data_IF_981945533211
#
_entry.id   IF_981945533211
#
_cell.length_a   1.000
_cell.length_b   1.000
_cell.length_c   1.000
_cell.angle_alpha   90.00
_cell.angle_beta   90.00
_cell.angle_gamma   90.00
#
_symmetry.space_group_name_H-M   'P 1'
#
loop_
_entity.id
_entity.type
_entity.pdbx_description
1 polymer ?
#
# COMPACT_ATOMS: atom_id res chain seq x y z
N UNK A 1 22.83 45.39 57.20
CA UNK A 1 21.85 45.29 58.30
C UNK A 1 20.65 44.95 58.16
N UNK A 2 20.31 43.56 58.22
CA UNK A 2 20.16 42.63 59.31
C UNK A 2 18.44 43.29 60.10
N UNK A 3 17.42 42.31 60.05
CA UNK A 3 17.54 40.82 60.39
C UNK A 3 16.62 40.37 59.76
N UNK A 4 16.31 39.22 59.10
CA UNK A 4 15.65 37.85 59.17
C UNK A 4 16.42 36.77 58.73
N UNK A 5 17.03 35.70 60.19
CA UNK A 5 17.31 34.78 60.02
C UNK A 5 16.07 33.10 60.76
N UNK A 6 16.31 32.40 60.21
CA UNK A 6 15.82 31.21 60.24
C UNK A 6 14.58 30.89 60.94
N UNK A 7 13.76 29.88 60.33
CA UNK A 7 13.41 28.70 60.99
C UNK A 7 13.18 27.46 60.06
N UNK A 8 14.23 26.63 59.90
CA UNK A 8 13.75 25.38 59.17
C UNK A 8 14.06 24.12 60.70
N UNK A 9 12.95 23.13 60.43
CA UNK A 9 13.29 21.86 61.29
C UNK A 9 13.14 21.22 59.92
N UNK A 10 14.32 19.99 60.25
CA UNK A 10 14.52 18.76 59.25
C UNK A 10 13.22 17.55 59.93
N UNK A 11 12.72 17.16 58.92
CA UNK A 11 11.57 16.32 58.61
C UNK A 11 12.84 14.84 57.92
N UNK A 12 14.10 14.34 58.17
CA UNK A 12 14.29 13.29 57.87
C UNK A 12 13.32 12.62 58.36
N UNK A 13 12.29 11.19 57.15
CA UNK A 13 11.57 10.35 57.77
C UNK A 13 12.08 9.32 57.03
N UNK A 14 13.07 8.77 58.40
CA UNK A 14 13.65 7.39 58.36
C UNK A 14 12.04 6.15 57.42
N UNK A 15 11.96 5.76 56.93
CA UNK A 15 11.21 4.65 56.20
C UNK A 15 11.73 3.21 56.72
N UNK A 16 11.88 3.20 58.21
CA UNK A 16 11.78 1.25 58.63
C UNK A 16 11.13 0.40 58.13
N UNK A 17 10.92 -0.22 57.60
CA UNK A 17 10.12 -1.07 56.80
C UNK A 17 8.97 -1.91 58.30
N UNK A 18 7.84 -1.61 58.24
CA UNK A 18 7.16 -2.18 59.50
C UNK A 18 6.55 -3.92 58.67
N UNK A 19 8.11 -4.45 59.81
CA UNK A 19 7.10 -6.06 59.41
C UNK A 19 5.85 -5.73 60.27
N UNK A 20 4.94 -6.63 59.13
CA UNK A 20 3.87 -7.14 60.24
C UNK A 20 3.84 -7.55 61.46
N UNK A 21 3.02 -8.10 62.54
CA UNK A 21 3.19 -9.11 63.36
C UNK A 21 2.84 -10.28 62.63
N UNK A 22 2.51 -10.73 62.00
CA UNK A 22 2.45 -11.82 61.03
C UNK A 22 3.52 -12.63 61.04
N UNK A 23 5.11 -11.86 60.46
CA UNK A 23 6.39 -12.64 60.82
C UNK A 23 6.59 -12.94 61.49
N UNK A 24 7.01 -12.17 62.52
CA UNK A 24 7.14 -12.83 64.56
C UNK A 24 6.88 -13.89 65.01
N UNK A 25 5.63 -14.00 64.39
CA UNK A 25 4.98 -15.41 65.11
C UNK A 25 5.40 -16.72 64.66
N UNK A 26 5.71 -16.85 62.95
CA UNK A 26 6.07 -18.11 62.79
C UNK A 26 7.71 -18.02 62.83
N UNK A 27 8.35 -17.19 63.33
CA UNK A 27 9.65 -17.62 63.67
C UNK A 27 9.71 -18.49 64.92
N UNK A 28 8.53 -18.19 66.05
CA UNK A 28 8.84 -18.27 67.75
C UNK A 28 8.30 -19.48 67.95
N UNK A 29 7.71 -20.31 66.99
CA UNK A 29 7.13 -21.65 67.13
C UNK A 29 7.30 -22.89 65.68
N UNK A 30 8.78 -23.11 65.42
CA UNK A 30 9.24 -24.10 64.67
C UNK A 30 8.55 -25.27 64.16
N UNK A 31 7.55 -24.23 63.17
CA UNK A 31 6.43 -25.25 62.72
C UNK A 31 6.81 -24.92 61.34
N UNK A 32 7.33 -26.52 60.61
CA UNK A 32 6.81 -26.53 59.22
C UNK A 32 5.49 -26.08 59.08
N UNK A 33 6.04 -25.23 57.64
CA UNK A 33 5.17 -24.25 56.97
C UNK A 33 4.54 -25.65 55.93
N UNK A 34 3.22 -26.85 56.54
CA UNK A 34 2.83 -27.10 55.96
C UNK A 34 1.70 -26.68 54.65
N UNK A 35 1.92 -27.05 53.19
CA UNK A 35 1.51 -25.85 51.99
C UNK A 35 0.05 -26.15 52.01
N UNK A 36 -0.45 -26.56 53.33
CA UNK A 36 -2.38 -26.53 53.44
C UNK A 36 -2.28 -25.00 54.10
N UNK A 37 -1.63 -24.50 54.60
CA UNK A 37 -1.76 -22.95 54.96
C UNK A 37 -2.05 -21.85 53.92
N UNK A 38 -1.90 -22.00 52.77
CA UNK A 38 -2.12 -20.63 52.21
C UNK A 38 -3.38 -20.32 52.10
N UNK A 39 -3.87 -19.39 52.17
CA UNK A 39 -5.18 -18.85 51.99
C UNK A 39 -6.09 -18.86 50.59
N UNK A 40 -7.18 -20.07 50.44
CA UNK A 40 -7.59 -20.34 49.41
C UNK A 40 -8.14 -19.65 48.88
N UNK A 41 -8.41 -18.63 49.77
CA UNK A 41 -8.35 -17.28 49.34
C UNK A 41 -7.62 -16.22 48.04
N UNK A 42 -7.37 -16.46 46.42
CA UNK A 42 -6.81 -16.04 45.40
C UNK A 42 -7.07 -14.47 45.39
N UNK A 43 -5.99 -13.94 45.15
CA UNK A 43 -5.76 -12.42 45.37
C UNK A 43 -6.50 -12.63 44.40
N UNK A 44 -7.88 -11.15 44.59
CA UNK A 44 -8.51 -10.93 43.54
C UNK A 44 -8.23 -9.41 43.01
N UNK A 45 -8.68 -9.56 41.43
CA UNK A 45 -8.25 -8.13 40.71
C UNK A 45 -8.72 -7.30 41.40
N UNK A 46 -7.64 -6.29 41.82
CA UNK A 46 -8.32 -4.37 42.36
C UNK A 46 -8.23 -3.87 41.59
N UNK A 47 -7.77 -3.72 40.10
CA UNK A 47 -8.07 -2.68 39.66
C UNK A 47 -8.48 -3.51 37.73
N UNK A 48 -9.13 -1.85 37.01
CA UNK A 48 -9.70 -1.79 36.21
C UNK A 48 -11.49 -2.43 36.35
N UNK A 49 -12.64 -2.02 35.61
CA UNK A 49 -13.72 -2.18 35.84
C UNK A 49 -14.22 -4.03 35.62
N UNK A 50 -13.57 -4.07 34.36
CA UNK A 50 -14.31 -5.63 33.68
C UNK A 50 -13.66 -6.78 34.22
N UNK A 51 -12.67 -6.75 35.58
CA UNK A 51 -12.21 -7.66 36.22
C UNK A 51 -12.20 -7.68 37.69
N UNK A 52 -12.64 -6.48 38.19
CA UNK A 52 -12.57 -5.77 39.00
C UNK A 52 -13.16 -7.19 40.12
N UNK A 53 -12.89 -7.56 41.34
CA UNK A 53 -13.34 -8.10 42.16
C UNK A 53 -13.22 -9.91 42.13
N UNK A 54 -12.51 -10.26 41.04
CA UNK A 54 -12.67 -11.53 40.26
C UNK A 54 -11.12 -12.06 40.57
N UNK A 55 -10.70 -13.33 41.28
CA UNK A 55 -10.00 -14.01 41.08
C UNK A 55 -8.50 -14.13 40.23
N UNK A 56 -7.29 -13.97 40.58
CA UNK A 56 -6.35 -13.27 39.15
C UNK A 56 -6.09 -14.99 38.36
N UNK A 57 -5.96 -16.14 39.28
CA UNK A 57 -5.57 -16.93 38.59
C UNK A 57 -6.87 -17.48 37.56
N UNK A 58 -8.07 -16.74 37.97
CA UNK A 58 -9.25 -16.92 36.88
C UNK A 58 -9.33 -15.94 35.47
N UNK A 59 -8.48 -15.23 35.73
CA UNK A 59 -8.10 -14.17 34.86
C UNK A 59 -6.94 -14.49 33.97
N UNK A 60 -5.93 -15.20 34.48
CA UNK A 60 -4.71 -15.66 34.20
C UNK A 60 -4.57 -16.57 32.76
N UNK A 61 -6.13 -17.84 33.51
CA UNK A 61 -7.08 -18.72 32.33
C UNK A 61 -7.34 -18.30 30.97
N UNK A 62 -8.18 -17.02 31.67
CA UNK A 62 -9.39 -16.56 30.67
C UNK A 62 -8.43 -15.88 29.67
N UNK A 63 -8.08 -14.75 30.01
CA UNK A 63 -7.34 -13.65 29.29
C UNK A 63 -5.99 -13.58 29.93
N UNK A 64 -4.60 -14.33 29.27
CA UNK A 64 -3.32 -14.09 29.24
C UNK A 64 -2.95 -12.46 28.90
N UNK A 65 -3.19 -11.83 28.28
CA UNK A 65 -3.37 -10.35 27.34
C UNK A 65 -3.48 -9.93 28.38
N UNK A 66 -4.18 -9.61 29.35
CA UNK A 66 -5.10 -8.90 29.92
C UNK A 66 -4.21 -8.50 31.41
N UNK A 67 -3.78 -9.86 31.53
CA UNK A 67 -2.58 -9.99 32.87
C UNK A 67 -1.19 -9.63 32.59
N UNK A 68 -0.60 -9.89 30.83
CA UNK A 68 0.38 -8.93 30.71
C UNK A 68 0.49 -7.45 30.69
N UNK A 69 -0.81 -6.81 29.68
CA UNK A 69 -0.89 -5.98 30.12
C UNK A 69 -0.66 -5.08 31.29
N UNK A 70 -1.75 -5.82 32.32
CA UNK A 70 -1.23 -5.32 33.77
C UNK A 70 -0.11 -5.14 34.67
N UNK A 71 0.99 -6.04 33.93
CA UNK A 71 2.69 -5.69 34.32
C UNK A 71 3.11 -5.05 33.52
N UNK A 72 2.84 -4.68 32.48
CA UNK A 72 3.73 -3.69 31.41
C UNK A 72 2.82 -1.88 31.99
N UNK A 73 1.91 -2.32 32.48
CA UNK A 73 1.41 -0.69 32.94
C UNK A 73 1.79 -0.91 34.48
N UNK A 74 2.07 -1.59 35.28
CA UNK A 74 2.87 -1.73 36.46
C UNK A 74 3.66 -0.95 36.53
N UNK A 75 4.37 -0.76 35.39
CA UNK A 75 6.05 -0.56 35.14
C UNK A 75 6.32 1.29 34.94
N UNK A 76 4.68 1.28 34.90
CA UNK A 76 5.44 3.05 34.50
C UNK A 76 4.99 3.31 35.97
N UNK A 77 5.77 4.91 35.55
CA UNK A 77 5.65 6.14 36.96
C UNK A 77 4.19 6.53 37.04
N UNK A 78 3.88 6.40 38.32
CA UNK A 78 2.13 6.54 39.23
C UNK A 78 1.58 5.73 39.30
N UNK A 79 2.08 4.47 38.59
CA UNK A 79 1.03 3.55 38.55
C UNK A 79 0.36 3.26 39.94
N UNK A 80 -1.45 3.00 40.05
CA UNK A 80 -2.28 2.89 41.38
C UNK A 80 -2.01 1.86 41.85
N UNK A 81 -1.62 1.77 43.59
CA UNK A 81 -1.33 0.78 44.38
C UNK A 81 -1.97 -1.05 44.37
N UNK A 82 -3.45 -0.87 43.45
CA UNK A 82 -3.84 -2.02 42.94
C UNK A 82 -3.31 -2.65 41.96
N UNK A 83 -3.07 -1.98 41.18
CA UNK A 83 -2.47 -2.50 39.86
C UNK A 83 -0.79 -2.90 40.16
N UNK A 84 -0.12 -2.15 41.26
CA UNK A 84 1.27 -2.85 41.35
C UNK A 84 1.05 -4.28 42.31
N UNK A 85 0.28 -4.26 43.35
CA UNK A 85 0.14 -5.43 43.88
C UNK A 85 -0.37 -6.62 42.90
N UNK A 86 -1.56 -6.26 42.22
CA UNK A 86 -1.71 -7.70 40.99
C UNK A 86 -0.63 -7.80 40.34
N UNK A 87 0.29 -7.16 39.81
CA UNK A 87 1.87 -6.84 39.02
C UNK A 87 2.67 -8.07 39.71
N UNK A 88 2.69 -6.97 41.73
CA UNK A 88 3.46 -8.38 42.60
C UNK A 88 2.81 -9.84 42.21
N UNK A 89 1.70 -10.00 42.46
CA UNK A 89 0.93 -11.59 42.68
C UNK A 89 1.43 -12.18 41.07
N UNK A 90 1.11 -11.41 39.87
CA UNK A 90 1.09 -12.09 38.81
C UNK A 90 2.29 -12.38 38.18
N UNK A 91 4.15 -11.49 38.43
CA UNK A 91 5.23 -12.00 39.03
C UNK A 91 5.81 -13.27 39.53
N UNK A 92 5.27 -13.45 40.71
CA UNK A 92 5.26 -14.22 41.55
C UNK A 92 4.55 -15.90 41.52
N UNK A 93 2.91 -15.85 40.77
CA UNK A 93 2.52 -17.23 40.55
C UNK A 93 1.90 -17.62 39.44
N UNK A 94 2.58 -16.22 38.17
CA UNK A 94 2.51 -16.66 36.65
C UNK A 94 3.48 -16.56 35.97
N UNK A 95 4.67 -17.18 36.33
CA UNK A 95 5.59 -16.63 35.64
C UNK A 95 6.05 -16.86 34.00
N UNK A 96 5.07 -17.88 33.42
CA UNK A 96 4.80 -18.06 32.18
C UNK A 96 4.24 -16.59 31.46
N UNK A 97 3.43 -15.43 32.34
CA UNK A 97 3.42 -13.98 31.61
C UNK A 97 3.95 -13.67 31.64
N UNK A 98 5.88 -13.28 32.00
CA UNK A 98 6.65 -12.61 31.82
C UNK A 98 7.32 -12.51 30.80
N UNK A 99 6.35 -11.55 29.84
CA UNK A 99 7.20 -10.97 28.47
C UNK A 99 8.42 -10.71 27.74
N UNK A 100 8.70 -11.84 27.14
CA UNK A 100 9.83 -11.80 26.74
C UNK A 100 10.39 -10.36 26.30
N UNK A 101 11.70 -9.90 26.83
CA UNK A 101 12.26 -8.32 26.46
C UNK A 101 12.46 -8.24 25.41
N UNK A 102 12.53 -9.55 24.36
CA UNK A 102 12.65 -9.12 23.08
C UNK A 102 11.20 -8.84 22.22
N UNK A 103 10.55 -8.78 22.88
CA UNK A 103 8.66 -8.98 22.05
C UNK A 103 8.40 -7.39 21.67
N UNK A 104 8.15 -7.31 20.32
CA UNK A 104 8.17 -5.57 19.68
C UNK A 104 6.67 -5.77 20.55
N UNK A 105 6.95 -4.33 21.07
CA UNK A 105 5.41 -3.90 21.70
C UNK A 105 4.23 -3.31 21.10
N UNK A 106 5.06 -2.82 19.11
CA UNK A 106 4.30 -1.65 18.32
C UNK A 106 4.97 -1.71 17.04
N UNK A 107 3.86 -1.29 16.10
CA UNK A 107 4.41 -1.91 14.75
C UNK A 107 3.85 -2.53 14.45
N UNK A 108 4.56 -2.59 12.56
CA UNK A 108 3.99 -4.16 11.82
C UNK A 108 4.38 -5.51 12.36
N UNK A 109 5.20 -5.32 13.50
CA UNK A 109 5.48 -6.61 14.11
C UNK A 109 5.14 -7.05 15.34
N UNK A 110 4.25 -6.18 16.04
CA UNK A 110 3.52 -6.11 16.98
C UNK A 110 3.65 -7.53 17.74
N UNK A 111 3.65 -8.02 18.82
CA UNK A 111 3.75 -9.68 19.53
C UNK A 111 4.35 -10.31 18.69
N UNK A 112 5.26 -10.27 18.14
CA UNK A 112 6.96 -10.74 17.43
C UNK A 112 8.30 -10.42 18.24
N UNK A 113 8.85 -11.98 18.40
CA UNK A 113 10.27 -11.74 19.14
C UNK A 113 11.53 -11.32 18.29
N UNK A 114 12.15 -10.01 18.89
CA UNK A 114 13.40 -9.20 17.87
C UNK A 114 14.08 -10.44 17.39
N UNK A 115 14.34 -11.91 18.35
CA UNK A 115 15.39 -13.12 17.91
C UNK A 115 15.10 -13.89 16.32
N UNK A 116 13.60 -13.80 16.26
CA UNK A 116 13.14 -14.09 14.95
C UNK A 116 12.81 -13.25 13.80
N UNK A 117 12.62 -11.70 14.53
CA UNK A 117 12.88 -10.57 13.13
C UNK A 117 14.38 -10.66 12.66
N UNK A 118 15.16 -11.09 13.80
CA UNK A 118 16.56 -10.29 13.01
C UNK A 118 17.23 -11.35 11.91
N UNK A 119 16.37 -12.75 11.92
CA UNK A 119 16.30 -13.85 10.88
C UNK A 119 15.70 -12.99 9.58
N UNK A 120 14.03 -13.15 10.37
CA UNK A 120 12.90 -12.90 9.08
C UNK A 120 12.74 -11.52 8.44
N UNK A 121 13.47 -10.89 9.27
CA UNK A 121 13.09 -8.92 8.56
C UNK A 121 14.38 -8.48 9.44
N UNK A 122 15.31 -8.40 9.03
CA UNK A 122 16.68 -7.62 9.80
C UNK A 122 16.91 -6.21 9.67
N UNK A 123 15.74 -6.11 8.07
CA UNK A 123 15.18 -4.37 8.03
C UNK A 123 14.59 -3.89 9.03
N UNK A 124 13.92 -4.84 9.61
CA UNK A 124 12.80 -3.99 10.57
C UNK A 124 13.79 -3.54 12.10
N UNK A 125 14.59 -4.29 11.95
CA UNK A 125 15.78 -4.27 13.55
C UNK A 125 16.85 -3.38 12.64
N UNK A 126 17.02 -2.99 11.99
CA UNK A 126 17.86 -2.01 11.47
C UNK A 126 17.24 -0.50 11.51
N UNK A 127 16.02 -0.57 11.36
CA UNK A 127 14.79 0.52 11.20
C UNK A 127 14.94 0.83 12.66
N UNK A 128 14.41 -0.15 13.40
CA UNK A 128 14.21 0.03 15.64
C UNK A 128 15.46 0.49 15.59
N UNK A 129 17.07 0.18 15.05
CA UNK A 129 18.20 0.44 15.67
C UNK A 129 18.70 1.87 15.13
N UNK A 130 17.78 2.16 14.38
CA UNK A 130 18.03 4.34 13.75
C UNK A 130 16.78 4.91 14.36
N UNK A 131 15.74 4.54 14.37
CA UNK A 131 14.70 5.56 14.61
C UNK A 131 14.81 5.12 16.51
N UNK A 132 15.85 4.60 16.96
CA UNK A 132 15.81 4.57 19.00
C UNK A 132 17.02 5.69 18.85
N UNK A 133 17.49 6.27 17.95
CA UNK A 133 18.74 7.38 18.02
C UNK A 133 18.15 8.83 17.60
N UNK A 134 16.71 8.83 17.46
CA UNK A 134 15.77 9.93 16.82
C UNK A 134 15.93 10.57 18.93
N UNK A 135 15.50 11.94 18.77
CA UNK A 135 16.03 12.63 20.35
C UNK A 135 14.21 12.15 20.94
N UNK A 136 13.20 12.04 20.43
CA UNK A 136 11.65 11.83 20.59
C UNK A 136 11.38 10.79 20.78
N UNK A 137 12.35 9.19 20.52
CA UNK A 137 11.78 7.77 20.02
C UNK A 137 10.98 7.58 21.14
N UNK A 138 10.34 6.31 21.28
CA UNK A 138 9.29 5.38 22.46
C UNK A 138 10.69 5.34 23.23
N UNK A 139 10.02 4.82 24.68
CA UNK A 139 10.87 4.47 25.23
C UNK A 139 10.75 2.50 24.90
N UNK A 140 9.94 2.22 24.29
CA UNK A 140 9.97 0.55 23.39
C UNK A 140 10.88 0.36 22.79
N UNK A 141 11.08 1.28 21.62
CA UNK A 141 11.93 1.25 20.48
C UNK A 141 13.36 1.30 21.25
N UNK A 142 13.91 2.14 22.48
CA UNK A 142 14.90 2.24 22.43
C UNK A 142 15.11 1.03 23.24
N UNK A 143 14.46 0.56 24.26
CA UNK A 143 14.14 -1.15 25.01
C UNK A 143 14.91 -2.14 23.76
N UNK A 144 13.59 -2.23 22.26
CA UNK A 144 13.95 -3.21 21.69
C UNK A 144 15.35 -3.00 20.80
N UNK A 145 15.81 -1.58 20.72
CA UNK A 145 17.48 -1.45 19.62
C UNK A 145 18.31 -1.54 21.10
N UNK A 146 18.83 -1.34 22.34
CA UNK A 146 19.53 -2.11 23.10
C UNK A 146 19.07 -3.73 23.02
N UNK A 147 18.52 -4.25 22.94
CA UNK A 147 17.96 -5.90 22.61
C UNK A 147 18.81 -6.19 21.73
N UNK A 148 18.60 -5.79 20.49
CA UNK A 148 19.55 -5.72 18.99
C UNK A 148 20.78 -5.50 19.19
N UNK A 149 21.18 -4.92 19.98
CA UNK A 149 22.47 -3.77 20.67
C UNK A 149 23.53 -5.19 20.16
N UNK A 150 22.97 -5.63 21.83
CA UNK A 150 23.46 -6.49 22.82
C UNK A 150 23.52 -8.20 22.13
N UNK A 151 21.91 -8.33 21.12
CA UNK A 151 22.34 -9.88 20.88
C UNK A 151 22.03 -9.77 19.38
N UNK A 152 22.24 -9.08 18.46
CA UNK A 152 23.09 -9.04 17.24
C UNK A 152 23.61 -7.84 16.71
N UNK A 153 24.92 -7.89 16.76
CA UNK A 153 25.70 -6.68 16.94
C UNK A 153 26.01 -6.53 15.50
N UNK A 154 25.88 -7.73 14.86
CA UNK A 154 26.14 -7.75 13.05
C UNK A 154 25.20 -6.74 12.35
N UNK A 155 24.21 -6.23 12.97
CA UNK A 155 22.63 -5.37 12.50
C UNK A 155 23.87 -3.55 12.74
N UNK A 156 24.80 -3.11 13.56
CA UNK A 156 25.44 -2.22 13.94
C UNK A 156 25.99 -1.69 13.08
N UNK A 157 26.28 -2.60 11.91
CA UNK A 157 27.56 -2.63 10.76
C UNK A 157 26.01 -1.40 10.13
N UNK A 158 26.01 0.36 9.70
CA UNK A 158 25.39 0.98 8.90
C UNK A 158 25.67 0.84 7.72
N UNK A 159 26.14 -0.51 7.46
CA UNK A 159 26.27 -0.09 5.94
C UNK A 159 24.64 -0.34 5.37
N UNK A 160 24.43 0.15 4.17
CA UNK A 160 22.82 0.00 3.67
C UNK A 160 22.75 -1.09 2.95
N UNK A 161 22.31 -2.29 3.18
CA UNK A 161 22.07 -3.31 2.89
C UNK A 161 22.49 -3.22 1.65
N UNK A 162 23.54 -3.52 0.41
CA UNK A 162 23.58 -3.06 -1.10
C UNK A 162 22.04 -3.87 -1.40
N UNK A 163 21.23 -2.83 -2.10
CA UNK A 163 20.17 -3.11 -3.02
C UNK A 163 18.96 -3.40 -2.31
N UNK A 164 18.72 -2.36 -1.19
CA UNK A 164 17.40 -1.85 -0.37
C UNK A 164 16.92 -0.37 -0.28
N UNK A 165 16.04 0.18 -0.49
CA UNK A 165 15.42 1.07 -0.48
C UNK A 165 15.13 1.86 1.02
N UNK A 166 16.28 2.81 1.70
CA UNK A 166 16.08 3.75 2.94
C UNK A 166 14.62 4.65 2.20
N UNK A 167 13.13 4.39 3.19
CA UNK A 167 12.41 5.66 2.83
C UNK A 167 11.83 5.60 1.48
N UNK A 168 10.28 6.35 1.50
CA UNK A 168 9.50 6.76 0.36
C UNK A 168 8.57 5.41 -0.49
N UNK A 169 7.89 5.40 -1.27
CA UNK A 169 7.21 4.51 -1.81
C UNK A 169 7.48 3.39 -1.70
N UNK A 170 8.47 2.46 -2.16
CA UNK A 170 9.29 1.61 -2.09
C UNK A 170 10.34 1.19 -0.90
N UNK A 171 10.22 1.88 0.42
CA UNK A 171 10.83 1.95 1.56
C UNK A 171 11.18 0.54 2.16
N UNK A 172 12.23 -0.56 2.50
CA UNK A 172 12.48 -1.46 2.56
C UNK A 172 12.34 -2.49 1.88
N UNK A 173 12.01 -2.14 0.41
CA UNK A 173 11.57 -3.26 0.10
C UNK A 173 13.31 -3.54 -0.76
N UNK A 174 13.13 -4.65 -1.55
CA UNK A 174 14.80 -4.97 -2.46
C UNK A 174 14.84 -4.59 -3.64
N UNK A 175 15.79 -3.69 -3.82
CA UNK A 175 15.73 -3.19 -5.71
C UNK A 175 15.64 -4.33 -6.33
N UNK A 176 16.22 -5.91 -6.07
CA UNK A 176 15.88 -6.95 -6.88
C UNK A 176 14.47 -6.93 -7.38
N UNK A 177 13.51 -6.81 -6.71
CA UNK A 177 11.80 -7.09 -6.64
C UNK A 177 11.54 -5.82 -7.64
N UNK A 178 12.11 -4.84 -7.01
CA UNK A 178 11.83 -3.40 -7.97
C UNK A 178 12.24 -3.49 -8.99
N UNK A 179 13.38 -4.22 -9.44
CA UNK A 179 13.90 -4.05 -11.07
C UNK A 179 12.21 -4.95 -11.83
N UNK A 180 11.67 -6.29 -11.35
CA UNK A 180 10.98 -6.73 -11.91
C UNK A 180 9.39 -6.07 -11.52
N UNK A 181 8.80 -5.71 -10.70
CA UNK A 181 7.88 -5.17 -10.54
C UNK A 181 7.75 -3.97 -10.57
N UNK A 182 8.40 -2.83 -10.34
CA UNK A 182 8.04 -1.68 -11.15
C UNK A 182 9.59 -1.01 -11.55
N UNK A 183 9.93 -1.72 -12.58
CA UNK A 183 11.18 -1.23 -13.53
C UNK A 183 11.51 0.75 -13.70
N UNK A 184 10.22 1.37 -13.94
CA UNK A 184 9.65 2.61 -13.90
C UNK A 184 10.32 3.44 -12.68
N UNK A 185 10.33 2.87 -11.41
CA UNK A 185 10.97 2.72 -10.29
C UNK A 185 12.23 3.53 -9.70
N UNK A 186 12.85 2.31 -10.50
CA UNK A 186 14.01 1.93 -10.59
C UNK A 186 14.96 2.76 -11.66
N UNK A 187 14.09 3.02 -13.06
CA UNK A 187 14.47 4.15 -13.67
C UNK A 187 14.45 5.27 -13.26
N UNK A 188 13.88 5.73 -12.46
CA UNK A 188 13.74 7.14 -11.89
C UNK A 188 14.58 7.28 -10.51
N UNK A 189 15.20 5.96 -10.03
CA UNK A 189 15.96 6.29 -8.97
C UNK A 189 17.23 6.58 -9.83
N UNK A 190 17.59 5.68 -10.82
CA UNK A 190 18.86 6.06 -12.03
C UNK A 190 18.73 7.75 -12.28
N UNK A 191 17.82 8.39 -12.42
CA UNK A 191 17.71 9.73 -12.71
C UNK A 191 17.85 10.43 -11.71
N UNK A 192 17.39 10.10 -11.09
CA UNK A 192 17.38 11.40 -9.82
C UNK A 192 18.56 11.00 -8.75
N UNK A 193 19.52 10.24 -8.89
CA UNK A 193 20.77 9.96 -8.76
C UNK A 193 22.27 10.91 -9.79
N UNK A 194 21.25 11.50 -10.77
CA UNK A 194 22.08 12.39 -11.71
C UNK A 194 21.69 13.92 -11.23
N UNK A 195 21.10 14.41 -10.43
CA UNK A 195 20.82 15.33 -9.91
C UNK A 195 21.53 16.45 -9.16
N UNK A 196 21.98 17.61 -9.01
CA UNK A 196 22.62 18.32 -8.55
C UNK A 196 24.25 17.85 -6.94
N UNK A 197 22.77 17.65 -6.56
CA UNK A 197 22.74 17.13 -5.24
C UNK A 197 21.66 15.77 -4.67
N UNK A 198 21.98 14.64 -5.02
CA UNK A 198 21.13 13.49 -5.19
C UNK A 198 21.33 13.22 -3.18
N UNK A 199 20.82 12.38 -2.79
CA UNK A 199 21.17 12.12 -1.23
C UNK A 199 22.10 10.87 -1.58
N UNK A 200 22.51 10.29 -0.21
CA UNK A 200 23.34 9.38 -0.25
C UNK A 200 22.64 7.81 -0.50
N UNK A 201 21.56 7.78 -0.24
CA UNK A 201 20.36 6.48 -0.18
C UNK A 201 19.98 6.45 -1.61
N UNK A 202 20.00 7.52 -2.30
CA UNK A 202 19.70 7.25 -4.13
C UNK A 202 20.97 7.32 -5.09
N UNK A 203 21.99 7.81 -4.83
CA UNK A 203 23.50 7.10 -5.02
C UNK A 203 23.68 5.88 -4.95
N UNK A 204 23.36 5.33 -4.19
CA UNK A 204 24.09 3.77 -3.32
C UNK A 204 22.89 2.80 -4.17
N UNK A 205 21.73 3.15 -4.12
CA UNK A 205 20.62 2.48 -5.25
C UNK A 205 20.79 2.76 -6.34
N UNK A 206 21.12 3.84 -6.87
CA UNK A 206 21.56 3.89 -8.83
C UNK A 206 23.03 2.94 -8.71
N UNK A 207 23.73 2.86 -7.92
CA UNK A 207 25.17 2.31 -8.04
C UNK A 207 24.92 0.71 -8.14
N UNK A 208 24.09 0.26 -6.91
CA UNK A 208 23.17 -1.04 -6.92
C UNK A 208 22.95 -1.34 -8.18
N UNK A 209 22.10 -0.50 -9.01
CA UNK A 209 21.56 -1.67 -9.82
C UNK A 209 21.80 -1.27 -11.43
N UNK A 210 23.16 -0.28 -11.57
CA UNK A 210 23.60 0.18 -12.62
C UNK A 210 24.97 -1.61 -13.07
N UNK A 211 24.95 -2.22 -11.46
CA UNK A 211 25.76 -3.26 -11.37
C UNK A 211 24.90 -4.20 -11.76
N UNK A 212 23.77 -4.48 -11.19
CA UNK A 212 22.69 -5.64 -11.24
C UNK A 212 21.56 -5.34 -11.76
N UNK A 213 21.64 -4.24 -12.55
CA UNK A 213 20.59 -4.45 -13.82
C UNK A 213 20.74 -3.84 -15.17
N UNK A 214 22.12 -4.07 -15.60
CA UNK A 214 22.70 -3.42 -16.79
C UNK A 214 20.94 -3.41 -17.86
N UNK A 215 20.46 -3.90 -18.08
CA UNK A 215 18.89 -3.99 -18.46
C UNK A 215 18.28 -2.73 -18.27
N UNK A 216 18.35 -1.98 -17.04
CA UNK A 216 17.85 -0.80 -17.03
C UNK A 216 18.81 0.37 -17.42
N UNK A 217 19.91 0.17 -17.71
CA UNK A 217 20.65 1.36 -18.27
C UNK A 217 20.61 1.22 -19.84
N UNK A 218 19.60 0.61 -19.98
CA UNK A 218 19.44 0.23 -22.01
C UNK A 218 18.03 1.67 -21.68
N UNK A 219 18.38 2.47 -21.58
CA UNK A 219 17.64 3.72 -21.73
C UNK A 219 18.32 4.17 -23.12
N UNK A 220 17.77 3.21 -24.36
CA UNK A 220 16.95 3.77 -25.65
C UNK A 220 15.91 4.52 -24.24
N UNK A 221 16.00 5.92 -23.94
CA UNK A 221 15.27 6.54 -23.47
C UNK A 221 13.97 7.02 -24.49
N UNK A 222 13.39 6.25 -25.16
CA UNK A 222 13.06 6.55 -26.52
C UNK A 222 11.73 7.78 -26.00
N UNK A 223 12.19 9.11 -26.08
CA UNK A 223 12.07 10.54 -26.28
C UNK A 223 11.08 10.64 -27.40
N UNK A 224 10.13 11.37 -26.87
CA UNK A 224 9.03 11.58 -28.19
C UNK A 224 9.52 13.07 -28.68
N UNK A 225 10.31 12.97 -30.31
CA UNK A 225 10.19 14.03 -31.04
C UNK A 225 8.89 14.98 -30.82
N UNK A 226 7.95 14.55 -31.02
CA UNK A 226 6.87 15.05 -31.80
C UNK A 226 6.44 16.69 -30.51
N UNK A 227 5.95 17.28 -31.52
CA UNK A 227 5.53 18.52 -31.00
C UNK A 227 4.47 18.74 -29.38
N UNK A 228 3.86 17.68 -29.58
CA UNK A 228 2.43 17.49 -28.07
C UNK A 228 3.40 16.49 -26.95
N UNK A 229 4.44 15.96 -27.37
CA UNK A 229 5.23 15.60 -26.00
C UNK A 229 6.26 15.25 -26.18
N UNK A 230 7.06 16.52 -27.13
CA UNK A 230 8.48 16.63 -26.82
C UNK A 230 9.64 16.14 -25.79
N UNK A 231 9.74 15.53 -25.27
CA UNK A 231 10.85 15.18 -24.49
C UNK A 231 9.99 14.29 -23.71
N UNK A 232 9.58 13.55 -23.52
CA UNK A 232 8.66 12.55 -22.73
C UNK A 232 9.09 11.26 -23.43
N UNK A 233 8.86 9.94 -22.43
CA UNK A 233 9.18 8.87 -22.18
C UNK A 233 8.32 8.12 -23.44
N UNK A 234 8.05 7.25 -24.14
CA UNK A 234 7.38 6.80 -24.89
C UNK A 234 6.82 5.77 -23.22
N UNK A 235 7.48 5.05 -22.43
CA UNK A 235 6.81 4.35 -21.65
C UNK A 235 5.70 5.30 -20.50
N UNK A 236 6.06 6.13 -20.73
CA UNK A 236 5.22 7.44 -19.43
C UNK A 236 3.65 7.47 -20.80
N UNK A 237 3.92 7.11 -21.88
CA UNK A 237 3.02 7.94 -22.63
C UNK A 237 1.77 6.59 -22.81
N UNK A 238 2.65 5.19 -23.07
CA UNK A 238 1.71 4.10 -22.92
C UNK A 238 0.22 4.20 -21.69
N UNK A 239 0.68 4.60 -20.55
CA UNK A 239 -0.30 5.02 -19.52
C UNK A 239 -0.99 6.22 -19.51
N UNK A 240 -0.31 7.00 -20.48
CA UNK A 240 -0.79 8.87 -20.45
C UNK A 240 -1.82 9.31 -21.28
N UNK A 241 -1.05 8.90 -22.86
CA UNK A 241 -1.76 9.01 -24.15
C UNK A 241 -1.79 7.67 -24.80
N UNK A 242 -2.38 6.47 -24.67
CA UNK A 242 -2.38 5.36 -25.29
C UNK A 242 -2.76 5.82 -26.62
N UNK A 243 -3.53 6.58 -27.45
CA UNK A 243 -4.09 7.09 -28.56
C UNK A 243 -2.76 7.87 -29.59
N UNK A 244 -1.88 8.54 -28.38
CA UNK A 244 -0.66 8.73 -29.27
C UNK A 244 0.32 7.68 -29.62
N UNK A 245 0.75 6.77 -28.73
CA UNK A 245 1.15 5.58 -28.64
C UNK A 245 1.09 4.45 -30.21
N UNK A 246 -0.48 4.49 -29.81
CA UNK A 246 -0.83 4.09 -31.53
C UNK A 246 -1.00 4.99 -32.65
N UNK A 247 -0.59 6.31 -32.23
CA UNK A 247 -0.54 6.65 -33.68
C UNK A 247 1.23 6.91 -34.32
N UNK A 248 1.90 6.29 -33.22
CA UNK A 248 3.48 6.20 -33.76
C UNK A 248 3.30 4.42 -34.04
N UNK A 249 2.26 3.96 -33.61
CA UNK A 249 2.37 2.55 -34.38
C UNK A 249 1.87 2.53 -35.59
N UNK A 250 1.13 3.05 -36.00
CA UNK A 250 0.48 3.29 -37.16
C UNK A 250 1.70 3.75 -38.09
N UNK A 251 1.86 5.11 -37.77
CA UNK A 251 2.47 5.81 -38.48
C UNK A 251 4.10 5.16 -38.77
N UNK A 252 4.67 4.58 -38.04
CA UNK A 252 5.56 3.64 -38.15
C UNK A 252 5.38 2.35 -39.61
N UNK A 253 4.04 2.24 -39.75
CA UNK A 253 4.19 1.36 -40.67
C UNK A 253 4.09 2.21 -42.21
N UNK A 254 4.07 3.59 -42.31
CA UNK A 254 4.13 4.16 -43.23
C UNK A 254 5.95 4.08 -44.07
N UNK A 255 5.61 3.80 -45.13
CA UNK A 255 6.84 3.42 -46.32
C UNK A 255 8.16 4.43 -45.95
N UNK A 256 7.64 6.31 -45.70
CA UNK A 256 7.97 7.04 -45.34
C UNK A 256 8.71 7.51 -43.82
N UNK A 257 8.42 6.09 -43.18
CA UNK A 257 8.28 6.61 -41.40
C UNK A 257 10.24 6.30 -41.17
N UNK A 258 10.51 7.57 -40.64
CA UNK A 258 11.84 7.99 -40.36
C UNK A 258 12.19 6.22 -38.88
N UNK A 259 13.54 6.23 -39.06
CA UNK A 259 14.22 5.17 -38.07
C UNK A 259 14.14 5.59 -36.34
N UNK A 260 13.39 7.37 -36.07
CA UNK A 260 13.36 6.87 -34.61
C UNK A 260 12.01 6.52 -33.97
N UNK A 261 11.06 6.93 -35.63
CA UNK A 261 9.25 6.30 -35.53
C UNK A 261 9.52 4.99 -35.05
N UNK A 262 10.11 4.00 -36.24
CA UNK A 262 9.70 2.67 -36.38
C UNK A 262 10.72 1.90 -34.99
N UNK A 263 12.02 2.81 -34.48
CA UNK A 263 12.38 2.55 -33.22
C UNK A 263 11.31 2.63 -32.26
N UNK A 264 10.68 3.49 -31.89
CA UNK A 264 9.79 3.93 -31.10
C UNK A 264 8.51 2.75 -31.37
N UNK A 265 7.74 2.38 -32.38
CA UNK A 265 7.00 1.29 -32.64
C UNK A 265 7.52 0.10 -32.14
N UNK A 266 8.77 -0.15 -32.50
CA UNK A 266 8.93 -1.41 -32.00
C UNK A 266 9.42 -1.95 -30.60
N UNK A 267 9.57 -0.53 -29.96
CA UNK A 267 9.48 -1.04 -28.95
C UNK A 267 8.45 -0.67 -28.35
N UNK A 268 6.88 -0.61 -28.34
CA UNK A 268 5.49 -0.06 -28.13
C UNK A 268 5.14 -1.33 -28.51
N UNK A 269 5.61 -2.33 -29.53
CA UNK A 269 4.95 -3.99 -29.80
C UNK A 269 5.74 -4.99 -28.65
N UNK A 270 7.05 -4.49 -28.36
CA UNK A 270 7.28 -5.62 -27.29
C UNK A 270 7.16 -4.73 -25.99
N UNK A 271 7.08 -3.93 -25.86
CA UNK A 271 6.33 -3.87 -24.22
C UNK A 271 4.93 -3.04 -23.69
N UNK A 272 4.37 -3.13 -25.02
CA UNK A 272 2.85 -2.33 -24.88
C UNK A 272 2.38 -3.35 -26.04
N UNK A 273 2.19 -4.48 -26.63
CA UNK A 273 1.52 -4.90 -27.26
C UNK A 273 -0.36 -4.80 -27.86
N UNK A 274 -0.55 -4.76 -25.77
CA UNK A 274 -2.16 -4.32 -26.03
C UNK A 274 -2.60 -3.65 -26.61
N UNK A 275 -1.92 -2.27 -27.14
CA UNK A 275 -1.64 -1.24 -27.78
C UNK A 275 -2.32 -1.49 -29.37
N UNK A 276 -1.26 -2.11 -29.81
CA UNK A 276 -1.26 -2.86 -31.49
C UNK A 276 -3.11 -3.58 -31.73
N UNK A 277 -3.34 -3.93 -30.89
CA UNK A 277 -4.46 -4.93 -30.84
C UNK A 277 -5.88 -4.38 -30.79
N UNK A 278 -5.60 -3.00 -30.52
CA UNK A 278 -6.92 -2.42 -30.09
C UNK A 278 -6.76 -1.28 -31.48
N UNK A 279 -7.85 -1.45 -32.01
CA UNK A 279 -8.49 -0.20 -33.00
C UNK A 279 -9.52 0.47 -32.54
N UNK A 280 -8.42 1.93 -32.89
CA UNK A 280 -9.24 2.91 -32.26
C UNK A 280 -10.00 4.07 -33.13
N UNK A 281 -11.03 4.73 -33.42
CA UNK A 281 -11.48 6.16 -33.86
C UNK A 281 -11.08 6.89 -34.27
N UNK A 282 -10.39 7.33 -35.37
CA UNK A 282 -9.40 8.38 -36.01
C UNK A 282 -10.54 9.22 -36.46
N UNK A 283 -11.92 8.80 -36.77
CA UNK A 283 -12.43 10.10 -37.27
C UNK A 283 -12.30 10.94 -36.04
N UNK A 284 -12.96 12.30 -36.98
CA UNK A 284 -12.94 13.73 -35.80
C UNK A 284 -14.43 13.90 -35.48
N UNK A 285 -14.55 13.21 -34.26
CA UNK A 285 -16.23 12.58 -33.76
C UNK A 285 -15.46 13.21 -32.18
N UNK A 286 -16.81 12.92 -31.49
CA UNK A 286 -16.78 12.55 -29.73
C UNK A 286 -15.66 11.56 -29.52
N UNK A 287 -15.40 10.54 -29.56
CA UNK A 287 -15.25 9.35 -30.00
C UNK A 287 -13.53 9.39 -30.60
N UNK A 288 -12.88 10.03 -30.96
CA UNK A 288 -11.75 10.12 -31.32
C UNK A 288 -10.62 9.38 -30.72
N UNK A 289 -9.93 8.86 -30.37
CA UNK A 289 -9.09 8.10 -29.83
C UNK A 289 -9.18 6.96 -28.86
N UNK A 290 -10.99 6.40 -28.83
CA UNK A 290 -11.30 5.87 -28.12
C UNK A 290 -11.27 4.18 -28.49
N UNK A 291 -10.73 3.14 -28.34
CA UNK A 291 -11.24 1.86 -27.97
C UNK A 291 -12.43 1.75 -29.41
N UNK A 292 -12.27 1.21 -30.23
CA UNK A 292 -13.42 0.50 -31.29
C UNK A 292 -14.46 0.01 -30.26
N UNK A 293 -14.19 -1.49 -29.85
CA UNK A 293 -14.46 -2.26 -28.51
C UNK A 293 -15.23 -1.30 -27.63
N UNK A 294 -14.60 -0.33 -27.12
CA UNK A 294 -15.19 0.73 -25.91
C UNK A 294 -16.55 1.71 -26.58
N UNK A 295 -16.08 1.84 -27.92
CA UNK A 295 -17.36 2.79 -28.52
C UNK A 295 -18.39 1.83 -28.64
N UNK A 296 -18.38 0.60 -28.71
CA UNK A 296 -19.80 -0.59 -29.23
C UNK A 296 -20.87 -0.66 -27.55
N UNK A 297 -19.44 -0.45 -26.90
CA UNK A 297 -19.97 -0.85 -25.68
C UNK A 297 -20.81 0.85 -25.14
N UNK A 298 -20.28 1.66 -25.19
CA UNK A 298 -20.81 2.97 -24.56
C UNK A 298 -21.71 3.69 -25.51
N UNK A 299 -21.41 3.47 -27.23
CA UNK A 299 -22.57 4.31 -28.29
C UNK A 299 -22.91 3.07 -29.38
N UNK A 300 -23.59 2.18 -29.14
CA UNK A 300 -23.55 1.68 -30.03
C UNK A 300 -24.94 2.08 -31.23
N UNK A 301 -25.40 3.12 -31.17
CA UNK A 301 -26.20 4.13 -32.02
C UNK A 301 -25.23 4.33 -32.96
N UNK A 302 -23.82 5.00 -32.05
CA UNK A 302 -22.91 5.31 -33.25
C UNK A 302 -22.63 4.53 -34.27
N UNK A 303 -22.33 3.20 -33.80
CA UNK A 303 -21.79 2.44 -34.74
C UNK A 303 -22.05 1.84 -35.80
N UNK A 304 -24.23 2.24 -35.12
CA UNK A 304 -24.91 1.62 -36.58
C UNK A 304 -24.88 2.48 -37.22
N UNK A 305 -24.80 3.97 -37.30
CA UNK A 305 -24.47 5.39 -37.54
C UNK A 305 -23.39 4.96 -38.78
N UNK A 306 -22.13 4.16 -37.93
CA UNK A 306 -20.81 3.96 -38.45
C UNK A 306 -20.85 2.95 -39.94
N UNK A 307 -22.16 2.16 -39.49
CA UNK A 307 -22.34 0.73 -40.85
C UNK A 307 -22.86 1.09 -41.67
N UNK A 308 -23.67 2.40 -41.69
CA UNK A 308 -24.82 2.34 -42.78
C UNK A 308 -23.94 3.22 -44.26
N UNK A 309 -24.42 2.66 -44.99
CA UNK A 309 -24.27 3.01 -46.58
C UNK A 309 -23.71 4.73 -46.85
N UNK A 310 -22.60 5.64 -46.83
CA UNK A 310 -22.69 6.95 -47.13
C UNK A 310 -22.35 6.97 -48.57
N UNK A 311 -22.21 7.71 -49.47
CA UNK A 311 -21.33 7.83 -50.63
C UNK A 311 -20.09 8.26 -50.56
N UNK A 312 -19.79 9.16 -49.28
CA UNK A 312 -18.72 10.09 -49.14
C UNK A 312 -18.31 9.99 -47.89
N UNK A 313 -17.30 8.63 -47.49
CA UNK A 313 -16.54 8.57 -46.08
C UNK A 313 -15.13 8.99 -46.11
N UNK A 314 -14.85 9.24 -45.19
CA UNK A 314 -13.74 9.79 -44.58
C UNK A 314 -12.81 8.22 -44.42
N UNK A 315 -11.87 8.43 -44.72
CA UNK A 315 -10.52 7.17 -44.85
C UNK A 315 -11.30 6.64 -43.24
N UNK A 316 -11.34 7.06 -42.10
CA UNK A 316 -11.52 6.95 -40.96
C UNK A 316 -12.70 5.99 -40.80
N UNK A 317 -14.14 6.39 -41.32
CA UNK A 317 -15.23 5.76 -41.60
C UNK A 317 -14.97 4.67 -41.85
N UNK A 318 -14.24 4.62 -43.28
CA UNK A 318 -14.27 3.38 -43.87
C UNK A 318 -13.71 2.46 -42.76
N UNK A 319 -12.38 2.34 -42.47
CA UNK A 319 -12.06 1.76 -41.51
C UNK A 319 -12.47 1.19 -40.34
N UNK A 320 -13.01 2.28 -39.61
CA UNK A 320 -13.91 1.65 -38.20
C UNK A 320 -15.25 1.01 -38.78
N UNK A 321 -15.90 0.90 -39.95
CA UNK A 321 -16.38 0.20 -40.55
C UNK A 321 -16.05 -1.16 -40.88
N UNK A 322 -15.19 -1.43 -41.38
CA UNK A 322 -14.44 -2.55 -41.66
C UNK A 322 -14.25 -3.19 -40.34
N UNK A 323 -14.11 -2.79 -39.46
CA UNK A 323 -13.37 -3.19 -38.14
C UNK A 323 -14.89 -3.66 -37.50
N UNK A 324 -15.79 -2.76 -37.23
CA UNK A 324 -17.09 -2.84 -36.89
C UNK A 324 -17.89 -4.30 -37.72
N UNK A 325 -17.99 -4.83 -38.71
CA UNK A 325 -18.58 -5.35 -39.64
C UNK A 325 -18.19 -7.24 -39.38
N UNK A 326 -16.41 -7.03 -39.07
CA UNK A 326 -15.78 -7.61 -38.85
C UNK A 326 -16.11 -8.67 -37.48
N UNK A 327 -16.06 -7.80 -36.16
CA UNK A 327 -15.95 -7.92 -34.83
C UNK A 327 -17.51 -7.54 -34.26
N UNK A 328 -17.80 -6.85 -34.63
CA UNK A 328 -19.36 -6.45 -34.34
C UNK A 328 -20.72 -6.76 -35.17
N UNK A 329 -20.67 -7.60 -36.18
CA UNK A 329 -21.51 -8.24 -37.57
C UNK A 329 -22.96 -8.09 -36.40
N UNK A 330 -23.77 -8.28 -35.38
CA UNK A 330 -24.53 -8.55 -34.76
C UNK A 330 -24.93 -7.14 -34.52
N UNK A 331 -24.43 -5.97 -34.63
CA UNK A 331 -25.17 -4.33 -34.71
C UNK A 331 -25.90 -3.88 -35.93
N UNK A 332 -25.56 -5.37 -37.16
CA UNK A 332 -26.53 -4.99 -38.18
C UNK A 332 -27.35 -5.56 -38.26
N UNK A 333 -27.82 -6.44 -37.43
CA UNK A 333 -29.05 -7.12 -37.20
C UNK A 333 -30.39 -6.62 -36.15
N UNK A 334 -29.77 -5.96 -34.87
CA UNK A 334 -30.67 -5.23 -33.81
C UNK A 334 -31.17 -4.32 -34.12
N UNK A 335 -32.08 -3.33 -33.89
CA UNK A 335 -32.91 -2.53 -34.37
C UNK A 335 -32.54 -0.96 -33.67
N UNK A 336 -32.47 -0.12 -34.21
CA UNK A 336 -31.92 1.20 -33.68
C UNK A 336 -32.85 1.13 -32.47
N UNK A 337 -33.86 0.96 -32.06
CA UNK A 337 -34.76 1.23 -30.86
C UNK A 337 -34.84 -0.30 -29.83
N UNK A 338 -33.94 -1.10 -29.91
CA UNK A 338 -33.55 -1.94 -29.48
C UNK A 338 -32.59 -1.86 -28.38
N UNK A 339 -33.08 -1.15 -27.02
CA UNK A 339 -31.89 -0.95 -26.43
C UNK A 339 -31.54 -1.86 -25.32
N UNK A 340 -32.35 -2.70 -25.50
CA UNK A 340 -32.19 -4.02 -24.47
C UNK A 340 -31.25 -5.33 -25.25
N UNK A 341 -30.76 -4.93 -26.25
CA UNK A 341 -30.27 -5.55 -27.20
C UNK A 341 -28.78 -5.19 -27.74
N UNK A 342 -28.77 -3.90 -27.68
CA UNK A 342 -27.62 -2.63 -27.67
C UNK A 342 -27.11 -2.89 -26.66
N UNK A 343 -27.71 -3.07 -25.34
CA UNK A 343 -27.04 -2.94 -24.08
C UNK A 343 -26.49 -4.34 -23.50
N UNK A 344 -27.35 -5.32 -24.21
CA UNK A 344 -26.17 -6.80 -24.13
C UNK A 344 -25.07 -6.82 -24.88
N UNK A 345 -25.34 -6.28 -25.78
CA UNK A 345 -23.89 -6.45 -26.65
C UNK A 345 -22.82 -6.08 -26.40
N UNK A 346 -23.61 -4.79 -25.89
CA UNK A 346 -22.78 -3.84 -25.12
C UNK A 346 -22.09 -4.59 -23.95
N UNK A 347 -22.75 -5.23 -22.95
CA UNK A 347 -21.78 -6.41 -21.99
C UNK A 347 -21.24 -6.94 -22.49
N UNK A 348 -21.07 -8.01 -23.47
CA UNK A 348 -20.54 -9.03 -24.39
C UNK A 348 -18.88 -8.17 -24.56
N UNK A 349 -19.06 -7.35 -25.43
CA UNK A 349 -17.77 -6.31 -25.37
C UNK A 349 -17.28 -5.85 -24.00
N UNK A 350 -17.37 -5.83 -22.78
CA UNK A 350 -17.29 -5.14 -21.76
C UNK A 350 -16.51 -6.37 -21.05
N UNK A 351 -17.03 -7.59 -21.26
CA UNK A 351 -16.89 -9.03 -20.86
C UNK A 351 -15.54 -9.38 -21.87
N UNK A 352 -15.26 -9.32 -23.19
CA UNK A 352 -14.26 -9.55 -23.92
C UNK A 352 -13.03 -9.03 -23.91
N UNK A 353 -13.53 -7.28 -24.22
CA UNK A 353 -12.03 -6.16 -24.42
C UNK A 353 -12.35 -5.05 -22.83
N UNK A 354 -12.78 -5.60 -21.97
CA UNK A 354 -12.91 -4.52 -20.85
C UNK A 354 -11.31 -4.02 -20.52
N UNK A 355 -10.35 -5.12 -20.56
CA UNK A 355 -9.08 -4.67 -20.19
C UNK A 355 -8.48 -3.69 -20.62
N UNK A 356 -9.10 -3.08 -21.92
CA UNK A 356 -8.60 -2.19 -23.08
C UNK A 356 -9.48 -1.02 -23.03
N UNK A 357 -10.42 -1.05 -21.77
CA UNK A 357 -11.47 0.24 -22.48
C UNK A 357 -10.20 1.23 -21.33
N UNK A 358 -10.62 2.36 -22.08
CA UNK A 358 -10.43 3.59 -21.03
C UNK A 358 -11.07 4.17 -20.46
N UNK A 359 -10.78 5.37 -19.26
CA UNK A 359 -11.34 6.22 -18.98
C UNK A 359 -11.54 7.45 -19.47
N UNK A 360 -12.66 7.91 -19.89
CA UNK A 360 -13.25 9.26 -20.88
C UNK A 360 -12.61 10.29 -20.11
N UNK A 361 -13.11 10.22 -19.01
CA UNK A 361 -13.11 11.87 -18.42
C UNK A 361 -12.23 11.64 -16.93
N UNK A 362 -12.22 12.97 -16.06
CA UNK A 362 -11.69 12.71 -14.62
C UNK A 362 -10.37 12.47 -14.10
N UNK A 363 -9.83 13.05 -13.44
CA UNK A 363 -8.29 12.71 -12.80
C UNK A 363 -7.88 11.42 -13.42
N UNK A 364 -8.24 10.16 -14.06
CA UNK A 364 -7.25 8.99 -14.21
C UNK A 364 -7.79 8.81 -15.89
N UNK A 365 -8.16 10.10 -16.69
CA UNK A 365 -8.77 9.93 -18.56
C UNK A 365 -7.42 9.42 -18.92
N UNK A 366 -7.65 8.49 -19.63
CA UNK A 366 -6.54 7.58 -20.79
C UNK A 366 -6.16 6.44 -20.08
N UNK A 367 -6.51 6.44 -18.83
CA UNK A 367 -6.13 4.64 -18.64
C UNK A 367 -6.81 3.68 -18.22
N UNK A 368 -6.50 3.01 -18.51
CA UNK A 368 -7.82 1.72 -18.95
C UNK A 368 -8.01 1.46 -17.22
N UNK A 369 -9.35 0.74 -17.80
CA UNK A 369 -10.04 0.68 -16.29
C UNK A 369 -9.21 -0.36 -15.31
N UNK A 370 -8.88 -1.58 -16.13
CA UNK A 370 -7.91 -2.43 -14.86
C UNK A 370 -6.64 -1.44 -14.28
N UNK A 371 -5.86 -0.88 -14.89
CA UNK A 371 -5.11 0.56 -14.16
C UNK A 371 -5.63 1.24 -13.10
N UNK A 372 -7.04 1.90 -13.58
CA UNK A 372 -7.78 2.34 -12.62
C UNK A 372 -8.14 1.64 -11.31
N UNK A 373 -9.00 0.49 -11.74
CA UNK A 373 -9.07 -0.44 -10.21
C UNK A 373 -8.02 -0.81 -9.61
N UNK A 374 -6.84 -1.43 -9.97
CA UNK A 374 -5.46 -1.19 -9.35
C UNK A 374 -4.58 -0.18 -8.85
N UNK A 375 -4.49 0.75 -9.35
CA UNK A 375 -4.07 1.86 -8.63
C UNK A 375 -4.64 3.30 -7.52
N UNK A 376 -6.23 3.02 -7.86
CA UNK A 376 -7.34 4.10 -7.55
C UNK A 376 -8.65 3.35 -7.28
N UNK A 377 -8.42 2.42 -6.20
CA UNK A 377 -9.82 2.04 -6.25
C UNK A 377 -10.84 2.37 -5.51
N UNK A 378 -10.72 3.48 -4.46
CA UNK A 378 -11.16 5.16 -3.69
C UNK A 378 -12.40 5.93 -5.42
N UNK A 379 -11.61 5.68 -6.57
CA UNK A 379 -11.93 6.48 -8.09
C UNK A 379 -13.14 5.31 -8.34
N UNK A 380 -13.05 3.90 -8.08
CA UNK A 380 -13.72 3.29 -8.20
C UNK A 380 -15.12 3.31 -7.27
N UNK A 381 -15.23 3.44 -5.97
CA UNK A 381 -16.26 3.84 -5.01
C UNK A 381 -16.79 4.84 -5.29
N UNK A 382 -15.96 6.40 -5.74
CA UNK A 382 -16.62 7.69 -6.09
C UNK A 382 -17.40 7.61 -7.60
N UNK A 383 -16.87 6.62 -8.23
CA UNK A 383 -17.73 6.68 -9.66
C UNK A 383 -18.95 5.57 -9.27
N UNK A 384 -19.15 4.40 -8.54
CA UNK A 384 -20.19 4.36 -8.14
C UNK A 384 -21.22 4.89 -7.57
N UNK A 385 -20.73 5.72 -6.38
CA UNK A 385 -21.47 6.55 -5.77
C UNK A 385 -22.04 7.66 -6.51
N UNK A 386 -21.46 8.31 -7.49
CA UNK A 386 -22.18 9.17 -8.75
C UNK A 386 -22.76 8.44 -9.57
N UNK A 387 -23.13 7.08 -9.89
CA UNK A 387 -23.58 6.54 -10.54
C UNK A 387 -25.23 6.41 -9.95
N UNK A 388 -25.15 6.20 -8.32
CA UNK A 388 -26.27 5.54 -7.52
C UNK A 388 -27.11 7.09 -7.68
N UNK A 389 -26.61 8.53 -7.30
CA UNK A 389 -27.01 9.13 -7.17
C UNK A 389 -27.46 10.39 -8.76
N UNK A 390 -27.37 9.57 -9.96
CA UNK A 390 -27.24 9.92 -11.15
C UNK A 390 -28.68 10.09 -11.11
N UNK A 391 -29.45 11.42 -11.88
CA UNK A 391 -30.77 11.07 -12.33
C UNK A 391 -30.93 10.23 -13.85
N UNK A 392 -31.99 9.61 -14.03
CA UNK A 392 -32.21 8.85 -15.08
C UNK A 392 -31.56 10.13 -16.37
N UNK A 393 -31.96 11.33 -16.53
CA UNK A 393 -31.54 11.94 -17.71
C UNK A 393 -29.97 12.17 -17.70
N UNK A 394 -29.40 12.01 -16.26
CA UNK A 394 -27.89 12.11 -16.36
C UNK A 394 -26.86 10.95 -16.69
N UNK A 395 -28.06 9.74 -16.71
CA UNK A 395 -27.28 8.33 -17.07
C UNK A 395 -26.98 8.06 -18.16
N UNK A 396 -28.15 8.92 -19.09
CA UNK A 396 -27.86 9.04 -20.40
C UNK A 396 -26.55 9.49 -21.03
N UNK A 397 -25.70 10.25 -20.19
CA UNK A 397 -24.58 11.44 -20.71
C UNK A 397 -23.38 10.08 -20.98
N UNK A 398 -22.94 10.49 -22.00
CA UNK A 398 -21.84 9.51 -22.69
C UNK A 398 -20.99 9.27 -21.33
N UNK A 399 -20.50 10.35 -20.66
CA UNK A 399 -19.50 11.14 -19.20
C UNK A 399 -20.09 9.70 -18.52
N UNK A 400 -21.10 9.70 -18.00
CA UNK A 400 -22.25 8.33 -17.38
C UNK A 400 -21.99 7.30 -17.69
N UNK A 401 -21.91 6.85 -18.76
CA UNK A 401 -21.45 5.24 -19.26
C UNK A 401 -20.73 4.82 -19.37
N UNK A 402 -19.51 5.95 -19.65
CA UNK A 402 -18.47 5.09 -19.19
C UNK A 402 -17.88 5.00 -17.77
N UNK A 403 -18.15 5.51 -16.84
CA UNK A 403 -18.50 5.50 -15.55
C UNK A 403 -19.19 4.26 -14.69
N UNK A 404 -20.39 3.72 -15.74
CA UNK A 404 -20.90 2.37 -15.69
C UNK A 404 -19.72 1.56 -16.10
N UNK A 405 -19.62 1.88 -17.16
CA UNK A 405 -18.82 0.89 -17.48
C UNK A 405 -17.48 0.22 -17.09
N UNK A 406 -16.87 1.63 -15.95
CA UNK A 406 -15.81 1.10 -15.53
C UNK A 406 -16.31 0.46 -13.94
N UNK A 407 -17.39 1.11 -13.06
CA UNK A 407 -18.01 0.13 -11.97
C UNK A 407 -18.21 -1.18 -12.30
N UNK A 408 -19.13 -1.47 -13.63
CA UNK A 408 -19.46 -2.70 -14.29
C UNK A 408 -18.36 -3.85 -14.02
N UNK A 409 -17.40 -2.91 -14.50
CA UNK A 409 -15.69 -4.08 -15.01
C UNK A 409 -15.64 -3.89 -13.37
N UNK A 410 -15.04 -3.26 -12.81
CA UNK A 410 -14.74 -3.32 -11.11
C UNK A 410 -15.67 -4.82 -10.42
N UNK A 411 -17.11 -4.86 -10.63
CA UNK A 411 -17.51 -5.79 -10.09
C UNK A 411 -16.94 -7.27 -10.40
N UNK A 412 -16.71 -7.45 -12.19
CA UNK A 412 -16.09 -8.68 -12.10
C UNK A 412 -14.78 -9.20 -11.75
N UNK A 413 -14.04 -7.96 -11.95
CA UNK A 413 -12.59 -8.56 -11.11
C UNK A 413 -12.65 -8.19 -9.55
#
# INVERSE_FOLDING_TARGET
RSLLKSCLPAWGRQYRARTTPRQELCRRFGATVSESCLPTSGMECMFGRRYYGRPLREIVSENPEYCRWMLQKAEEDGAPSGLLENAAWLTLHAPLLKVPRDLVRGGKHRGRLLSELVQEDPFYCKWVLREAKVKDALPSVRESASWLEQNAPHLKNDHPVPGFLSGGKHGGRALSDLVTEDPAYCQWILRAAKAVQPSKAIREAADWLVQNAPNLKQDQALRVRGRKHHGRLVSELVSEDPGYCQWLLRTAEDQDADQWMTGQAAWLLANAPHLKETTVVTVRCRHRGIPLPQVVAEDPHWCIFALQPLQERSRGFVEASAWLRENAAELLQVREDDEEALTEIGRTFLGRYGNNFVLRTGKHRMKTFQTVIKEAPTYVDWAESRIRNASASQCKRIGTKNLQLLAAFARLH
#
